data_IF_344597725302
#
_entry.id   IF_344597725302
#
_cell.length_a   1.000
_cell.length_b   1.000
_cell.length_c   1.000
_cell.angle_alpha   90.00
_cell.angle_beta   90.00
_cell.angle_gamma   90.00
#
_symmetry.space_group_name_H-M   'P 1'
#
loop_
_entity.id
_entity.type
_entity.pdbx_description
1 polymer ?
#
# COMPACT_ATOMS: atom_id res chain seq x y z
N UNK A 1 13.52 -11.74 20.26
CA UNK A 1 12.62 -10.94 20.24
C UNK A 1 11.37 -11.02 19.72
N UNK A 2 10.25 -11.92 19.94
CA UNK A 2 8.87 -12.62 19.27
C UNK A 2 8.48 -11.06 20.02
N UNK A 3 7.83 -10.59 18.50
CA UNK A 3 6.64 -9.21 18.71
C UNK A 3 5.35 -10.30 19.20
N UNK A 4 5.05 -10.33 20.40
CA UNK A 4 3.37 -10.66 20.50
C UNK A 4 2.80 -11.28 19.06
N UNK A 5 2.11 -11.79 19.00
CA UNK A 5 1.10 -12.03 17.87
C UNK A 5 -0.08 -10.96 17.73
N UNK A 6 0.08 -10.56 18.96
CA UNK A 6 -1.05 -9.21 18.84
C UNK A 6 -0.60 -8.00 18.90
N UNK A 7 0.48 -7.59 19.77
CA UNK A 7 1.30 -6.43 18.72
C UNK A 7 1.51 -6.38 17.17
N UNK A 8 2.02 -7.49 16.70
CA UNK A 8 2.35 -7.65 15.41
C UNK A 8 0.68 -7.08 14.30
N UNK A 9 -0.09 -7.76 15.12
CA UNK A 9 -1.74 -7.44 14.23
C UNK A 9 -1.83 -6.42 14.49
N UNK A 10 -1.90 -5.41 15.65
CA UNK A 10 -2.18 -4.01 16.37
C UNK A 10 -1.35 -3.48 15.10
N UNK A 11 -0.25 -3.36 15.30
CA UNK A 11 0.97 -2.21 14.46
C UNK A 11 0.29 -2.43 13.08
N UNK A 12 0.07 -3.75 12.56
CA UNK A 12 -0.17 -3.78 11.17
C UNK A 12 -1.96 -3.42 10.46
N UNK A 13 -2.87 -3.76 11.84
CA UNK A 13 -3.76 -3.12 11.22
C UNK A 13 -3.77 -1.40 11.39
N UNK A 14 -2.89 -1.04 12.78
CA UNK A 14 -2.76 0.50 12.95
C UNK A 14 -2.29 1.04 11.46
N UNK A 15 -1.07 0.17 11.09
CA UNK A 15 -0.78 1.14 9.83
C UNK A 15 -1.62 1.01 8.63
N UNK A 16 -2.31 0.17 8.19
CA UNK A 16 -3.66 -0.42 7.58
C UNK A 16 -4.37 0.65 7.47
N UNK A 17 -4.76 1.48 8.86
CA UNK A 17 -5.61 2.09 9.18
C UNK A 17 -5.55 3.46 8.84
N UNK A 18 -4.38 3.77 9.31
CA UNK A 18 -3.63 5.29 8.97
C UNK A 18 -3.36 5.78 7.81
N UNK A 19 -2.92 4.83 7.03
CA UNK A 19 -2.68 4.95 5.57
C UNK A 19 -4.14 5.14 4.94
N UNK A 20 -4.81 4.42 5.33
CA UNK A 20 -6.70 4.12 4.36
C UNK A 20 -6.99 5.97 4.73
N UNK A 21 -7.12 6.42 6.22
CA UNK A 21 -7.48 6.94 6.74
C UNK A 21 -6.51 8.62 6.51
N UNK A 22 -5.23 8.19 6.24
CA UNK A 22 -4.64 9.90 5.45
C UNK A 22 -5.05 9.70 4.15
N UNK A 23 -6.00 9.19 3.10
CA UNK A 23 -6.05 8.93 2.02
C UNK A 23 -7.81 9.77 2.12
N UNK A 24 -8.50 9.69 3.33
CA UNK A 24 -9.68 10.33 3.26
C UNK A 24 -9.75 11.52 4.44
N UNK A 25 -9.92 13.18 3.68
CA UNK A 25 -9.60 14.05 3.63
C UNK A 25 -9.84 14.90 5.29
N UNK A 26 -10.46 13.35 5.90
CA UNK A 26 -11.22 13.64 7.68
C UNK A 26 -10.80 12.08 8.00
N UNK A 27 -10.02 12.64 9.10
CA UNK A 27 -9.84 11.47 10.00
C UNK A 27 -11.01 10.83 10.47
N UNK A 28 -10.94 9.42 10.24
CA UNK A 28 -12.15 8.38 10.72
C UNK A 28 -12.28 8.92 12.22
N UNK A 29 -13.38 8.83 12.84
CA UNK A 29 -13.52 9.08 14.55
C UNK A 29 -12.92 7.57 15.05
N UNK A 30 -11.93 8.10 15.97
CA UNK A 30 -11.60 6.97 17.15
C UNK A 30 -12.02 5.88 17.15
N UNK A 31 -13.20 5.87 17.40
CA UNK A 31 -14.88 5.37 17.33
C UNK A 31 -14.75 3.86 16.27
N UNK A 32 -14.71 4.42 15.15
CA UNK A 32 -15.02 3.67 14.34
C UNK A 32 -13.72 2.58 13.82
N UNK A 33 -12.72 2.29 14.63
CA UNK A 33 -11.92 2.04 14.40
C UNK A 33 -11.34 0.91 15.11
N UNK A 34 -11.51 0.86 16.43
CA UNK A 34 -11.40 -0.11 17.51
C UNK A 34 -12.20 -1.62 16.66
N UNK A 35 -13.68 -1.50 16.40
CA UNK A 35 -14.28 -3.16 16.19
C UNK A 35 -13.61 -3.81 14.76
N UNK A 36 -12.62 -2.56 14.27
CA UNK A 36 -12.08 -3.50 13.18
C UNK A 36 -10.58 -4.07 13.55
N UNK A 37 -10.30 -3.21 14.29
CA UNK A 37 -8.90 -4.28 15.35
C UNK A 37 -9.27 -5.48 15.88
N UNK A 38 -10.59 -5.29 16.60
CA UNK A 38 -11.50 -6.50 17.21
C UNK A 38 -11.77 -7.67 16.46
N UNK A 39 -11.79 -7.16 15.46
CA UNK A 39 -12.65 -8.60 14.31
C UNK A 39 -10.88 -9.10 13.86
N UNK A 40 -10.27 -8.60 13.39
CA UNK A 40 -8.54 -9.05 13.33
C UNK A 40 -7.77 -9.63 14.47
N UNK A 41 -7.93 -9.13 15.47
CA UNK A 41 -7.37 -10.02 16.71
C UNK A 41 -7.97 -11.05 17.04
N UNK A 42 -9.62 -10.83 16.91
CA UNK A 42 -10.43 -12.40 16.87
C UNK A 42 -10.43 -13.10 16.30
N UNK A 43 -10.45 -13.07 14.71
CA UNK A 43 -9.59 -14.26 13.25
C UNK A 43 -8.56 -14.71 13.54
N UNK A 44 -7.50 -13.90 14.44
CA UNK A 44 -6.12 -14.33 14.71
C UNK A 44 -6.11 -15.10 15.79
N UNK A 45 -6.42 -15.27 16.94
CA UNK A 45 -6.33 -15.94 18.44
C UNK A 45 -7.69 -16.71 18.51
N UNK A 46 -8.43 -16.49 18.20
CA UNK A 46 -9.87 -17.24 18.68
C UNK A 46 -10.64 -18.39 17.51
N UNK A 47 -9.76 -18.16 16.32
CA UNK A 47 -10.26 -18.88 15.35
C UNK A 47 -9.09 -19.61 14.94
N UNK A 48 -9.24 -21.07 14.17
CA UNK A 48 -7.84 -21.91 13.85
C UNK A 48 -7.96 -21.77 12.26
N UNK A 49 -8.23 -21.19 11.96
CA UNK A 49 -8.36 -20.64 10.51
C UNK A 49 -6.75 -19.86 10.50
N UNK A 50 -7.06 -18.88 11.38
CA UNK A 50 -6.08 -18.14 11.19
C UNK A 50 -6.45 -16.80 9.98
N UNK A 51 -5.27 -15.77 9.79
CA UNK A 51 -5.99 -14.47 9.01
C UNK A 51 -4.64 -14.38 7.87
N UNK A 52 -4.95 -13.51 6.62
CA UNK A 52 -3.92 -12.88 5.99
C UNK A 52 -4.48 -11.49 5.54
N UNK A 53 -3.42 -10.59 6.06
CA UNK A 53 -3.57 -9.22 5.89
C UNK A 53 -2.27 -8.59 4.36
N UNK A 54 -3.45 -7.69 3.63
CA UNK A 54 -2.26 -7.35 2.50
C UNK A 54 -2.05 -5.96 3.03
N UNK A 55 -1.28 -5.23 3.15
CA UNK A 55 -0.68 -3.89 3.44
C UNK A 55 -0.34 -3.55 2.01
N UNK A 56 -1.01 -2.01 1.10
CA UNK A 56 -0.24 -1.50 0.94
C UNK A 56 0.55 -0.34 0.99
N UNK A 57 1.44 -0.74 0.09
CA UNK A 57 3.35 0.39 0.48
C UNK A 57 2.44 1.89 0.18
N UNK A 58 3.64 2.92 1.10
CA UNK A 58 2.94 4.25 0.82
C UNK A 58 2.77 4.99 -0.05
N UNK A 59 3.70 4.10 -1.56
CA UNK A 59 3.60 4.76 -2.49
C UNK A 59 2.39 4.68 -3.43
N UNK A 60 0.98 3.02 -2.79
CA UNK A 60 -0.03 2.74 -3.33
C UNK A 60 -0.81 3.91 -2.98
N UNK A 61 -0.97 4.25 -1.91
CA UNK A 61 -1.52 5.47 -1.76
C UNK A 61 -1.95 7.37 -2.22
N UNK A 62 -0.05 7.27 -2.21
CA UNK A 62 0.40 8.23 -3.15
C UNK A 62 -0.31 8.26 -4.42
N UNK A 63 -0.01 6.87 -5.20
CA UNK A 63 -0.26 6.72 -6.92
C UNK A 63 -1.60 6.78 -7.19
N UNK A 64 -2.49 6.28 -5.74
CA UNK A 64 -4.20 6.31 -5.75
C UNK A 64 -4.92 7.88 -6.71
N UNK A 65 -4.51 8.29 -7.48
CA UNK A 65 -5.80 9.82 -7.85
C UNK A 65 -7.11 9.50 -7.96
N UNK A 66 -7.72 8.31 -8.51
CA UNK A 66 -8.78 7.98 -8.76
C UNK A 66 -8.96 6.33 -8.38
N UNK A 67 -10.00 6.04 -7.50
CA UNK A 67 -11.51 6.63 -6.66
C UNK A 67 -10.81 7.28 -5.78
N UNK A 68 -11.42 8.25 -5.57
CA UNK A 68 -11.14 9.23 -4.01
C UNK A 68 -11.23 8.34 -2.70
N UNK A 69 -10.41 7.92 -1.80
CA UNK A 69 -11.34 6.92 -0.71
C UNK A 69 -11.40 8.26 0.02
N UNK A 70 -11.60 9.87 -0.07
CA UNK A 70 -12.04 10.63 1.02
C UNK A 70 -13.67 10.89 0.81
N UNK A 71 -14.44 10.28 -0.58
CA UNK A 71 -15.70 10.56 -0.15
C UNK A 71 -16.55 9.38 -0.06
N UNK A 72 -15.40 8.25 0.57
CA UNK A 72 -15.86 7.11 1.39
C UNK A 72 -17.10 6.98 3.06
N UNK A 73 -18.28 6.69 3.00
CA UNK A 73 -18.69 6.49 4.45
C UNK A 73 -17.85 5.80 5.47
N UNK A 74 -18.39 6.04 6.54
CA UNK A 74 -17.59 4.91 7.75
C UNK A 74 -17.78 4.11 7.40
N UNK A 75 -18.78 3.06 6.85
CA UNK A 75 -19.06 1.87 6.61
C UNK A 75 -18.59 1.51 5.38
N UNK A 76 -18.04 2.52 4.26
CA UNK A 76 -18.21 1.68 3.64
C UNK A 76 -16.42 1.79 3.45
N UNK A 77 -15.47 2.53 4.51
CA UNK A 77 -14.62 2.57 5.02
C UNK A 77 -13.87 1.17 5.65
N UNK A 78 -14.69 1.21 6.30
CA UNK A 78 -14.71 -0.38 7.57
C UNK A 78 -14.78 -1.53 6.15
N UNK A 79 -15.61 -1.58 5.56
CA UNK A 79 -15.65 -2.64 4.33
C UNK A 79 -14.73 -2.75 3.77
N UNK A 80 -14.06 -1.62 3.08
CA UNK A 80 -12.53 -1.50 2.99
C UNK A 80 -11.50 -2.08 3.20
N UNK A 81 -11.30 -1.65 4.84
CA UNK A 81 -10.05 -2.17 5.42
C UNK A 81 -10.34 -3.45 5.69
N UNK A 82 -11.67 -3.88 6.06
CA UNK A 82 -11.41 -5.84 5.94
C UNK A 82 -11.22 -6.46 4.75
N UNK A 83 -11.79 -5.63 3.68
CA UNK A 83 -11.35 -6.22 2.40
C UNK A 83 -9.75 -6.61 2.00
N UNK A 84 -9.07 -6.38 2.67
CA UNK A 84 -7.44 -5.86 2.94
C UNK A 84 -6.92 -7.33 3.78
N UNK A 85 -7.96 -8.16 4.31
CA UNK A 85 -7.96 -9.03 5.23
C UNK A 85 -8.61 -10.47 4.54
N UNK A 86 -8.18 -11.51 4.60
CA UNK A 86 -9.04 -12.87 4.23
C UNK A 86 -9.17 -13.48 5.98
N UNK A 87 -10.27 -14.29 5.91
CA UNK A 87 -10.75 -15.14 7.36
C UNK A 87 -10.12 -16.52 7.59
N UNK A 88 -8.85 -16.58 6.51
CA UNK A 88 -7.48 -17.86 6.58
C UNK A 88 -6.08 -17.36 6.37
N UNK A 89 -4.96 -17.79 7.26
CA UNK A 89 -4.04 -17.91 6.71
C UNK A 89 -3.74 -18.54 5.17
N UNK A 90 -3.02 -18.10 4.60
CA UNK A 90 -2.28 -18.58 3.32
C UNK A 90 -0.84 -17.91 2.96
N UNK A 91 0.18 -19.40 3.25
CA UNK A 91 1.18 -19.38 2.30
C UNK A 91 0.81 -18.99 0.78
N UNK A 92 1.98 -18.65 0.67
CA UNK A 92 2.96 -17.99 -0.65
C UNK A 92 2.78 -18.98 -1.36
N UNK A 93 2.80 -20.35 -1.54
CA UNK A 93 2.17 -21.43 -2.06
C UNK A 93 0.80 -21.92 -2.59
N UNK A 94 0.01 -21.11 -1.37
CA UNK A 94 -1.42 -21.35 -1.86
C UNK A 94 -1.99 -20.79 -2.11
N UNK A 95 -1.60 -19.70 -2.66
CA UNK A 95 -1.58 -18.30 -3.44
C UNK A 95 -1.87 -18.68 -5.19
N UNK A 96 -1.12 -20.10 -5.34
CA UNK A 96 -0.99 -20.51 -6.69
C UNK A 96 -2.37 -21.73 -6.80
N UNK A 97 -2.31 -22.33 -5.59
CA UNK A 97 -3.94 -23.24 -5.46
C UNK A 97 -5.17 -22.30 -5.58
N UNK A 98 -4.86 -21.30 -4.98
CA UNK A 98 -6.27 -20.43 -5.67
C UNK A 98 -6.33 -19.55 -6.30
N UNK A 99 -5.32 -19.61 -7.48
CA UNK A 99 -5.57 -19.20 -8.54
C UNK A 99 -6.33 -19.82 -9.76
N UNK A 100 -6.37 -21.63 -9.37
CA UNK A 100 -7.30 -22.33 -9.88
C UNK A 100 -8.67 -23.02 -9.45
N UNK A 101 -8.57 -22.35 -8.14
CA UNK A 101 -10.03 -22.55 -7.59
C UNK A 101 -11.24 -21.25 -7.73
N UNK A 102 -10.79 -20.10 -8.00
CA UNK A 102 -11.54 -18.96 -8.67
C UNK A 102 -11.56 -17.81 -7.28
N UNK A 103 -12.95 -16.75 -7.36
CA UNK A 103 -12.41 -16.08 -6.26
C UNK A 103 -12.93 -16.28 -4.37
N UNK A 104 -11.64 -15.88 -3.75
CA UNK A 104 -11.90 -15.66 -2.35
C UNK A 104 -12.25 -14.83 -1.60
N UNK A 105 -13.58 -15.37 -0.87
CA UNK A 105 -14.42 -14.09 -0.05
C UNK A 105 -13.36 -13.70 1.49
N UNK A 106 -13.11 -12.23 1.32
CA UNK A 106 -12.70 -11.72 2.20
C UNK A 106 -12.95 -11.32 3.77
N UNK A 107 -12.43 -10.83 4.59
CA UNK A 107 -13.08 -10.44 6.23
C UNK A 107 -14.51 -9.34 5.89
N UNK A 108 -14.66 -9.06 5.02
CA UNK A 108 -15.76 -7.99 4.45
C UNK A 108 -16.77 -8.45 4.00
N UNK A 109 -16.87 -9.64 3.73
CA UNK A 109 -17.86 -10.32 3.41
C UNK A 109 -17.94 -11.27 2.04
N UNK A 110 -19.25 -11.68 1.77
CA UNK A 110 -19.38 -12.68 0.71
C UNK A 110 -19.15 -12.28 -0.71
N UNK A 111 -19.96 -10.44 -0.53
CA UNK A 111 -20.54 -9.85 -1.76
C UNK A 111 -18.99 -9.29 -2.53
N UNK A 112 -17.40 -9.66 -1.44
CA UNK A 112 -16.20 -8.95 -1.16
C UNK A 112 -15.04 -9.70 -1.54
N UNK A 113 -14.52 -10.21 -3.15
CA UNK A 113 -13.56 -11.53 -3.30
C UNK A 113 -12.55 -10.68 -4.09
N UNK A 114 -11.32 -11.75 -3.93
CA UNK A 114 -10.37 -11.50 -4.79
C UNK A 114 -10.16 -12.46 -5.34
N UNK A 115 -9.88 -12.05 -6.68
CA UNK A 115 -8.87 -13.37 -7.75
C UNK A 115 -7.37 -13.44 -7.46
N UNK A 116 -6.97 -14.38 -7.69
CA UNK A 116 -5.63 -14.92 -7.30
C UNK A 116 -4.84 -15.38 -9.07
N UNK A 117 -4.00 -14.38 -9.79
CA UNK A 117 -3.13 -15.43 -10.42
C UNK A 117 -2.17 -15.36 -9.96
N UNK A 118 -1.40 -16.47 -10.66
CA UNK A 118 0.24 -16.83 -10.82
C UNK A 118 0.73 -16.60 -11.96
N UNK A 119 1.96 -15.93 -12.25
CA UNK A 119 2.16 -15.68 -13.20
C UNK A 119 4.02 -15.43 -12.88
N UNK A 120 4.37 -16.71 -13.24
CA UNK A 120 5.71 -17.07 -13.05
C UNK A 120 6.64 -16.80 -11.87
N UNK A 121 5.60 -17.45 -10.46
CA UNK A 121 5.93 -17.36 -9.59
C UNK A 121 5.76 -16.24 -8.69
N UNK A 122 5.07 -14.88 -9.12
CA UNK A 122 5.10 -13.97 -9.10
C UNK A 122 3.47 -13.85 -8.34
N UNK A 123 2.55 -13.57 -7.93
CA UNK A 123 1.63 -13.57 -6.74
C UNK A 123 0.89 -12.41 -7.36
N UNK A 124 -0.51 -12.63 -7.88
CA UNK A 124 -1.06 -10.91 -8.59
C UNK A 124 -2.87 -11.43 -7.35
N UNK A 125 -2.70 -10.15 -7.49
CA UNK A 125 -4.56 -10.01 -7.10
C UNK A 125 -4.87 -8.83 -7.84
N UNK A 126 -6.68 -9.28 -7.74
CA UNK A 126 -7.47 -8.77 -8.96
C UNK A 126 -8.62 -8.57 -7.80
N UNK A 127 -9.09 -7.51 -7.37
CA UNK A 127 -10.45 -7.09 -6.48
C UNK A 127 -11.72 -6.34 -7.69
N UNK A 128 -11.60 -6.51 -9.14
CA UNK A 128 -12.28 -5.73 -9.95
C UNK A 128 -11.88 -4.30 -10.22
N UNK A 129 -11.62 -3.91 -9.98
CA UNK A 129 -11.69 -2.50 -10.05
C UNK A 129 -9.98 -2.26 -10.03
N UNK A 130 -9.14 -2.80 -8.90
CA UNK A 130 -7.24 -2.85 -9.03
C UNK A 130 -6.80 -4.04 -9.22
N UNK A 131 -5.81 -4.11 -10.07
CA UNK A 131 -4.58 -5.32 -9.94
C UNK A 131 -3.70 -4.61 -9.50
N UNK A 132 -3.07 -5.54 -8.53
CA UNK A 132 -1.80 -5.32 -7.87
C UNK A 132 -0.96 -6.61 -7.53
N UNK A 133 0.37 -6.66 -7.18
CA UNK A 133 1.54 -8.10 -7.47
C UNK A 133 1.33 -8.07 -5.61
N UNK A 134 1.48 -9.03 -5.21
CA UNK A 134 2.44 -9.38 -3.82
C UNK A 134 3.88 -8.51 -3.84
N UNK A 135 4.26 -7.91 -3.82
CA UNK A 135 5.84 -7.24 -3.93
C UNK A 135 6.61 -7.94 -2.32
N UNK A 136 5.96 -8.33 -1.64
CA UNK A 136 6.82 -8.88 -0.09
C UNK A 136 6.15 -9.47 0.96
N UNK A 137 6.86 -10.80 1.27
CA UNK A 137 6.14 -11.65 2.66
C UNK A 137 6.16 -10.64 3.85
N UNK A 138 6.03 -9.65 4.60
CA UNK A 138 6.52 -9.24 6.05
C UNK A 138 6.27 -9.74 6.95
N UNK A 139 5.71 -11.01 6.68
CA UNK A 139 5.30 -12.06 7.82
C UNK A 139 4.51 -13.29 7.34
N UNK A 140 4.84 -14.57 7.58
CA UNK A 140 4.08 -16.06 6.92
C UNK A 140 4.35 -16.54 7.86
N UNK A 141 3.45 -16.67 8.83
CA UNK A 141 3.70 -17.77 9.66
C UNK A 141 2.34 -17.87 10.69
N UNK A 142 1.83 -19.35 10.42
CA UNK A 142 0.25 -19.76 10.92
C UNK A 142 0.61 -19.77 12.53
N UNK A 143 -0.53 -18.62 12.84
CA UNK A 143 -2.10 -18.36 12.35
C UNK A 143 -2.11 -17.06 11.19
N UNK A 144 -0.77 -16.09 11.35
CA UNK A 144 -0.72 -15.22 10.63
C UNK A 144 0.17 -14.59 9.38
N UNK A 145 -0.38 -14.04 8.41
CA UNK A 145 -0.09 -13.75 7.27
C UNK A 145 0.08 -12.47 6.49
N UNK A 146 0.96 -11.87 6.41
CA UNK A 146 0.83 -10.34 6.04
C UNK A 146 1.91 -10.09 5.03
N UNK A 147 1.17 -9.55 4.12
CA UNK A 147 1.59 -9.51 2.76
C UNK A 147 1.79 -7.87 2.32
N UNK A 148 2.51 -7.34 1.43
CA UNK A 148 3.14 -6.26 1.17
C UNK A 148 2.70 -6.05 -0.33
N UNK A 149 1.93 -5.06 -0.75
CA UNK A 149 1.15 -4.94 -2.56
C UNK A 149 1.10 -3.38 -2.71
N UNK A 150 1.64 -3.27 -3.99
CA UNK A 150 2.33 -2.37 -4.80
C UNK A 150 0.88 -1.41 -4.84
N UNK A 151 -0.37 -1.43 -5.01
CA UNK A 151 -1.50 -0.96 -4.97
C UNK A 151 -2.73 -0.80 -4.18
N UNK A 152 -3.50 -0.45 -3.54
CA UNK A 152 -4.55 -0.65 -2.84
C UNK A 152 -5.75 -1.00 -3.30
N UNK A 153 -6.04 -2.35 -2.41
CA UNK A 153 -7.10 -3.15 -2.87
C UNK A 153 -8.61 -2.31 -3.00
N UNK A 154 -9.33 -2.28 -4.29
CA UNK A 154 -10.56 -1.31 -4.41
C UNK A 154 -11.49 -2.22 -4.61
N UNK A 155 -12.68 -2.73 -4.12
CA UNK A 155 -13.83 -3.66 -4.00
C UNK A 155 -14.81 -2.82 -5.06
N UNK A 156 -14.79 -4.12 -6.20
CA UNK A 156 -16.34 -3.61 -7.59
C UNK A 156 -17.07 -2.94 -6.28
N UNK A 157 -17.58 -3.66 -5.38
CA UNK A 157 -18.72 -3.49 -4.69
C UNK A 157 -19.00 -2.07 -4.15
N UNK A 158 -17.79 -1.29 -3.94
CA UNK A 158 -17.91 0.18 -3.18
C UNK A 158 -17.70 1.02 -4.31
N UNK A 159 -16.82 0.92 -5.73
CA UNK A 159 -16.10 1.78 -6.39
C UNK A 159 -17.42 1.28 -7.67
N UNK A 160 -18.06 0.35 -8.24
CA UNK A 160 -18.81 0.01 -9.34
C UNK A 160 -18.02 -0.33 -10.22
N UNK A 161 -18.36 -0.36 -11.12
CA UNK A 161 -18.03 -0.93 -12.37
C UNK A 161 -17.20 0.20 -13.39
N UNK A 162 -17.24 1.46 -13.12
CA UNK A 162 -16.93 2.43 -14.09
C UNK A 162 -15.43 2.97 -13.82
N UNK A 163 -14.56 1.27 -14.36
CA UNK A 163 -12.93 1.90 -13.92
C UNK A 163 -12.65 2.96 -14.62
N UNK A 164 -12.17 3.88 -14.46
CA UNK A 164 -11.04 5.23 -15.71
C UNK A 164 -10.18 4.11 -15.79
N UNK A 165 -9.85 4.67 -17.20
CA UNK A 165 -9.25 4.05 -18.12
C UNK A 165 -7.76 4.38 -17.64
N UNK A 166 -7.12 2.95 -17.22
CA UNK A 166 -5.63 3.06 -16.63
C UNK A 166 -4.39 3.88 -17.68
N UNK A 167 -3.99 4.61 -17.02
CA UNK A 167 -2.47 5.46 -17.86
C UNK A 167 -2.06 3.89 -18.34
N UNK A 168 -1.47 4.26 -19.37
CA UNK A 168 -0.73 3.62 -20.42
C UNK A 168 0.84 3.23 -19.30
N UNK A 169 1.44 2.51 -19.27
CA UNK A 169 2.54 2.09 -18.56
C UNK A 169 3.78 2.96 -19.08
N UNK A 170 4.26 3.24 -18.48
CA UNK A 170 5.19 4.49 -18.99
C UNK A 170 6.04 3.66 -19.89
N UNK A 171 6.17 3.59 -21.02
CA UNK A 171 6.86 3.21 -22.24
C UNK A 171 8.72 3.10 -21.76
N UNK A 172 9.48 1.69 -21.73
CA UNK A 172 10.64 1.73 -21.30
C UNK A 172 10.98 2.59 -22.39
N UNK A 173 11.99 3.59 -21.32
CA UNK A 173 13.03 4.42 -22.12
C UNK A 173 14.06 3.46 -22.74
N UNK A 174 14.29 4.11 -24.72
CA UNK A 174 15.25 3.49 -25.02
C UNK A 174 16.93 3.96 -24.66
N UNK A 175 17.49 2.55 -24.23
CA UNK A 175 18.98 2.99 -23.63
C UNK A 175 19.61 3.55 -25.18
N UNK A 176 20.21 4.55 -24.86
CA UNK A 176 21.33 4.84 -26.13
C UNK A 176 22.83 4.84 -24.77
N UNK A 177 23.27 3.47 -25.61
CA UNK A 177 24.43 3.16 -25.53
C UNK A 177 25.51 4.48 -26.53
N UNK A 178 26.70 4.81 -26.24
CA UNK A 178 27.72 5.88 -26.81
C UNK A 178 28.84 4.89 -27.77
N UNK A 179 29.03 5.27 -28.60
CA UNK A 179 30.21 5.58 -29.30
C UNK A 179 29.71 6.65 -30.54
N UNK A 180 31.33 6.77 -30.90
CA UNK A 180 32.57 7.68 -30.78
C UNK A 180 32.45 8.59 -31.71
N UNK A 181 33.54 9.40 -31.12
CA UNK A 181 34.85 10.04 -32.06
C UNK A 181 34.18 11.49 -33.42
N UNK A 182 34.82 12.03 -33.49
CA UNK A 182 35.02 13.38 -34.24
C UNK A 182 35.45 13.55 -35.21
N UNK A 183 36.22 14.48 -36.05
CA UNK A 183 35.64 15.86 -35.91
C UNK A 183 35.23 16.71 -37.69
N UNK A 184 34.64 17.87 -37.25
CA UNK A 184 34.58 19.36 -37.95
C UNK A 184 34.53 19.26 -39.34
N UNK A 185 33.51 20.04 -39.96
CA UNK A 185 33.23 21.39 -40.38
C UNK A 185 32.13 21.43 -41.63
N UNK A 186 31.21 21.96 -41.39
CA UNK A 186 31.08 23.40 -42.13
C UNK A 186 29.80 23.60 -41.92
N UNK A 187 29.51 25.35 -41.87
CA UNK A 187 28.99 26.77 -41.40
C UNK A 187 27.91 27.03 -42.20
N UNK A 188 27.13 27.61 -41.66
CA UNK A 188 26.01 28.65 -41.48
C UNK A 188 24.84 27.93 -42.15
N UNK A 189 23.07 28.20 -41.51
CA UNK A 189 22.81 28.96 -39.99
C UNK A 189 21.22 28.65 -39.88
N UNK A 190 21.26 29.71 -38.82
CA UNK A 190 19.97 30.37 -38.70
C UNK A 190 19.39 29.86 -37.51
N UNK A 191 19.09 30.20 -36.23
CA UNK A 191 18.10 29.50 -35.40
C UNK A 191 18.24 29.77 -33.44
N UNK A 192 18.55 31.32 -33.41
CA UNK A 192 18.51 31.34 -32.09
C UNK A 192 18.64 31.09 -30.61
N UNK A 193 19.94 31.26 -29.99
CA UNK A 193 19.94 31.07 -28.75
C UNK A 193 21.05 31.79 -28.33
N UNK A 194 20.79 32.93 -27.36
CA UNK A 194 22.24 33.30 -26.21
C UNK A 194 21.32 34.11 -25.41
N UNK A 195 21.16 33.83 -23.80
CA UNK A 195 22.16 33.73 -23.45
C UNK A 195 22.46 33.23 -21.85
N UNK A 196 23.60 32.37 -21.88
CA UNK A 196 24.01 31.71 -20.25
C UNK A 196 24.19 32.85 -19.42
N UNK A 197 24.09 32.87 -18.10
CA UNK A 197 25.29 33.20 -17.30
C UNK A 197 25.49 34.49 -16.57
N UNK A 198 25.45 35.18 -15.10
CA UNK A 198 26.64 34.00 -14.54
C UNK A 198 26.06 34.09 -12.75
N UNK A 199 26.80 33.98 -12.11
CA UNK A 199 27.39 34.56 -10.62
C UNK A 199 26.18 33.55 -9.55
N UNK A 200 27.76 33.06 -8.39
CA UNK A 200 27.53 33.42 -7.27
C UNK A 200 26.77 34.20 -6.47
N UNK A 201 25.91 33.74 -5.41
CA UNK A 201 26.00 34.68 -4.37
C UNK A 201 25.42 33.94 -3.09
N UNK A 202 26.01 33.57 -2.23
CA UNK A 202 25.10 32.81 -0.89
C UNK A 202 24.08 33.76 -0.44
N UNK A 203 22.65 33.37 0.47
CA UNK A 203 22.57 33.94 1.10
C UNK A 203 20.70 32.63 1.61
N UNK A 204 21.82 32.22 2.63
CA UNK A 204 21.12 31.32 3.99
C UNK A 204 19.74 31.93 4.28
N UNK A 205 18.47 31.75 4.46
CA UNK A 205 17.41 32.12 4.91
C UNK A 205 16.95 30.92 5.45
N UNK A 206 17.58 30.41 6.91
CA UNK A 206 17.07 29.50 8.10
C UNK A 206 16.34 29.95 8.18
N UNK A 207 14.83 29.58 8.10
CA UNK A 207 13.61 29.77 8.80
C UNK A 207 13.26 28.00 9.63
N UNK A 208 13.46 27.71 10.69
CA UNK A 208 13.35 26.88 11.57
C UNK A 208 11.76 26.61 11.41
N UNK A 209 11.12 26.01 11.20
CA UNK A 209 10.08 24.85 11.70
C UNK A 209 10.22 23.27 11.28
N UNK A 210 10.21 22.85 12.71
CA UNK A 210 10.02 22.61 14.03
C UNK A 210 9.63 21.11 14.81
N UNK A 211 10.18 20.93 15.41
CA UNK A 211 10.43 19.83 16.77
C UNK A 211 9.29 19.28 16.74
N UNK A 212 9.13 18.19 15.87
CA UNK A 212 7.97 17.38 15.92
C UNK A 212 8.32 15.90 15.92
N UNK A 213 9.24 15.12 15.97
CA UNK A 213 9.18 14.17 15.58
C UNK A 213 10.22 13.03 16.21
N UNK A 214 10.59 13.41 17.81
CA UNK A 214 11.32 12.87 18.62
C UNK A 214 10.93 12.60 20.28
N UNK A 215 9.92 12.75 20.20
CA UNK A 215 8.94 13.09 21.46
C UNK A 215 7.87 11.66 21.66
N UNK A 216 8.18 10.42 20.86
CA UNK A 216 6.77 9.34 21.15
C UNK A 216 7.67 7.96 21.77
N UNK A 217 8.74 7.93 21.64
CA UNK A 217 9.56 6.40 22.18
C UNK A 217 10.22 6.81 23.60
N UNK A 218 9.09 7.58 24.55
CA UNK A 218 9.48 7.45 26.10
C UNK A 218 8.47 7.05 27.50
N UNK A 219 7.36 6.06 26.18
CA UNK A 219 6.21 5.91 27.03
C UNK A 219 6.43 4.43 27.17
N UNK A 220 6.65 3.52 26.18
CA UNK A 220 6.50 1.97 26.18
C UNK A 220 7.45 1.48 26.92
N UNK A 221 8.26 2.37 27.92
CA UNK A 221 9.26 1.49 28.79
C UNK A 221 8.43 1.07 29.98
N UNK A 222 7.59 1.65 30.05
CA UNK A 222 6.82 1.29 32.08
C UNK A 222 5.91 0.20 32.21
N UNK A 223 5.45 -0.66 31.47
CA UNK A 223 4.82 -1.30 31.52
C UNK A 223 5.00 -2.90 31.56
N UNK A 224 5.77 -3.27 31.80
CA UNK A 224 6.41 -4.26 32.00
C UNK A 224 7.45 -4.43 33.88
N UNK A 225 6.57 -4.17 34.45
CA UNK A 225 6.65 -4.74 35.93
C UNK A 225 5.78 -5.14 36.90
N UNK A 226 4.78 -5.12 36.26
CA UNK A 226 3.40 -5.73 37.25
C UNK A 226 2.24 -6.64 36.21
N UNK A 227 2.25 -7.73 36.41
CA UNK A 227 1.35 -9.49 36.55
C UNK A 227 1.91 -9.50 34.85
#
# INVERSE_FOLDING_TARGET
MEFSRVSMISCFAFLLCSSLAYGASSPPAPMAMSPILDTFQNQANNTDQGITIFVPKDSAFKALKKPSLSNLTNDQLKSLILFHAMPKFYSLADFNKLSTKGPVSTLAGSQYSLNFTDNSGTVHLDSGWSKTKVSSAVHSTDPVAIYQVDKVLLPEAIFGTDIPPMPPAPAPAPDISPAADAPSAETKGKGSSSKAEPSTSSSHRIMNFGTWNQLVLALFGGWVMFF
#
